data_IF_064541529885
#
_entry.id   IF_064541529885
#
_cell.length_a   1.000
_cell.length_b   1.000
_cell.length_c   1.000
_cell.angle_alpha   90.00
_cell.angle_beta   90.00
_cell.angle_gamma   90.00
#
_symmetry.space_group_name_H-M   'P 1'
#
loop_
_entity.id
_entity.type
_entity.pdbx_description
1 polymer ?
#
# COMPACT_ATOMS: atom_id res chain seq x y z
N UNK A 1 25.89 4.52 -6.27
CA UNK A 1 24.69 4.94 -5.82
C UNK A 1 23.35 4.37 -6.95
N UNK A 2 22.34 3.32 -6.20
CA UNK A 2 21.96 2.81 -7.06
C UNK A 2 20.65 3.74 -7.12
N UNK A 3 20.24 3.50 -8.52
CA UNK A 3 19.28 4.67 -8.88
C UNK A 3 17.73 4.18 -8.53
N UNK A 4 17.32 4.59 -7.73
CA UNK A 4 15.57 3.69 -7.20
C UNK A 4 14.95 4.64 -8.05
N UNK A 5 14.58 3.57 -9.69
CA UNK A 5 13.38 4.24 -10.35
C UNK A 5 11.92 4.18 -9.60
N UNK A 6 11.11 5.43 -9.57
CA UNK A 6 10.02 5.55 -9.33
C UNK A 6 10.03 5.98 -7.77
N UNK A 7 10.86 6.48 -6.65
CA UNK A 7 11.20 6.25 -5.30
C UNK A 7 9.93 6.87 -4.97
N UNK A 8 8.83 7.58 -5.56
CA UNK A 8 7.95 8.36 -4.12
C UNK A 8 6.74 6.99 -4.92
N UNK A 9 6.36 6.36 -5.91
CA UNK A 9 5.54 4.88 -6.22
C UNK A 9 5.82 4.11 -4.76
N UNK A 10 7.37 3.65 -4.75
CA UNK A 10 7.79 2.74 -3.96
C UNK A 10 7.83 2.91 -2.41
N UNK A 11 8.25 4.26 -2.02
CA UNK A 11 7.63 5.27 -0.41
C UNK A 11 6.14 4.59 -0.26
N UNK A 12 4.88 4.94 -1.31
CA UNK A 12 3.89 4.81 -0.66
C UNK A 12 3.48 3.32 -0.72
N UNK A 13 3.78 2.71 -1.70
CA UNK A 13 3.44 0.69 -1.57
C UNK A 13 3.65 0.32 -0.42
N UNK A 14 5.19 0.79 -0.34
CA UNK A 14 5.87 0.44 1.60
C UNK A 14 4.99 0.59 2.72
N UNK A 15 4.97 2.14 2.56
CA UNK A 15 3.92 2.75 3.45
C UNK A 15 2.42 2.16 3.79
N UNK A 16 1.31 1.84 2.69
CA UNK A 16 0.30 1.58 2.51
C UNK A 16 0.28 -0.14 2.39
N UNK A 17 1.37 -0.66 2.32
CA UNK A 17 1.82 -2.24 2.60
C UNK A 17 1.17 -2.18 4.46
N UNK A 18 1.07 -1.02 5.04
CA UNK A 18 1.02 -1.37 6.35
C UNK A 18 -0.70 -0.96 6.82
N UNK A 19 -1.85 -1.97 6.96
CA UNK A 19 -3.04 -1.65 6.73
C UNK A 19 -3.46 -0.26 8.00
N UNK A 20 -2.47 -0.47 9.17
CA UNK A 20 -2.73 0.65 10.06
C UNK A 20 -2.25 2.11 9.03
N UNK A 21 -1.50 2.49 8.42
CA UNK A 21 -1.49 3.39 7.52
C UNK A 21 -1.71 3.69 6.43
N UNK A 22 -2.41 2.53 5.91
CA UNK A 22 -3.74 2.75 4.76
C UNK A 22 -4.88 3.06 5.60
N UNK A 23 -5.55 2.76 6.16
CA UNK A 23 -6.34 3.09 7.15
C UNK A 23 -5.87 4.73 7.28
N UNK A 24 -5.77 5.17 8.18
CA UNK A 24 -5.11 6.36 8.59
C UNK A 24 -5.45 7.82 7.29
N UNK A 25 -3.97 6.88 5.84
CA UNK A 25 -4.22 7.58 4.69
C UNK A 25 -5.86 7.74 4.55
N UNK A 26 -6.50 6.77 4.21
CA UNK A 26 -8.09 6.90 3.69
C UNK A 26 -8.55 7.95 4.38
N UNK A 27 -8.65 8.06 6.02
CA UNK A 27 -9.35 8.53 6.83
C UNK A 27 -8.32 10.36 6.72
N UNK A 28 -7.44 10.56 6.98
CA UNK A 28 -6.94 11.87 6.47
C UNK A 28 -6.80 12.62 4.88
N UNK A 29 -6.67 11.87 4.26
CA UNK A 29 -5.91 12.33 2.68
C UNK A 29 -7.89 12.25 1.92
N UNK A 30 -8.91 11.81 2.21
CA UNK A 30 -9.93 11.95 1.41
C UNK A 30 -10.78 12.61 2.31
N UNK A 31 -11.45 13.33 1.65
CA UNK A 31 -12.83 14.27 1.91
C UNK A 31 -13.57 12.65 3.12
N UNK A 32 -14.05 13.77 4.16
CA UNK A 32 -14.93 13.22 5.28
C UNK A 32 -16.07 11.85 3.97
N UNK A 33 -17.00 12.59 3.39
CA UNK A 33 -18.38 12.71 2.54
C UNK A 33 -17.59 11.37 2.00
N UNK A 34 -15.90 11.00 1.54
CA UNK A 34 -15.97 10.06 0.77
C UNK A 34 -15.35 9.07 1.54
N UNK A 35 -14.44 9.31 2.38
CA UNK A 35 -13.99 8.37 3.79
C UNK A 35 -15.41 7.66 4.28
N UNK A 36 -16.11 8.15 4.81
CA UNK A 36 -17.12 7.33 4.81
C UNK A 36 -18.05 6.27 4.31
N UNK A 37 -18.06 6.14 2.85
CA UNK A 37 -18.37 5.58 1.72
C UNK A 37 -18.06 4.62 1.86
N UNK A 38 -16.12 4.47 2.52
CA UNK A 38 -15.69 2.97 2.43
C UNK A 38 -15.55 2.27 3.67
N UNK A 39 -15.35 1.28 3.67
CA UNK A 39 -15.02 -0.17 4.73
C UNK A 39 -14.12 0.13 5.17
N UNK A 40 -13.35 0.84 5.95
CA UNK A 40 -12.19 0.38 6.01
C UNK A 40 -11.61 -0.57 7.07
N UNK A 41 -12.66 -1.40 7.70
CA UNK A 41 -12.33 -2.27 8.40
C UNK A 41 -12.17 -3.81 6.94
N UNK A 42 -12.75 -3.63 5.89
CA UNK A 42 -12.88 -4.66 4.85
C UNK A 42 -11.34 -4.58 4.08
N UNK A 43 -10.67 -3.42 4.40
CA UNK A 43 -9.19 -3.24 3.54
C UNK A 43 -8.53 -4.14 3.63
N UNK A 44 -7.83 -5.09 2.94
CA UNK A 44 -6.94 -6.37 2.82
C UNK A 44 -6.19 -5.73 1.99
N UNK A 45 -4.80 -6.06 2.85
CA UNK A 45 -3.34 -6.40 1.34
C UNK A 45 -3.39 -7.24 0.28
N UNK A 46 -3.71 -6.87 -1.07
CA UNK A 46 -3.59 -7.50 -1.76
C UNK A 46 -1.54 -7.81 -1.70
N UNK A 47 -1.66 -9.27 -2.16
CA UNK A 47 -0.40 -9.71 -2.21
C UNK A 47 0.32 -10.13 -3.49
N UNK A 48 -0.37 -9.72 -4.52
CA UNK A 48 0.23 -9.86 -6.15
C UNK A 48 1.91 -9.22 -6.49
N UNK A 49 1.99 -7.87 -5.64
CA UNK A 49 3.11 -7.51 -5.29
C UNK A 49 3.52 -6.89 -3.82
N UNK A 50 4.73 -6.87 -3.32
CA UNK A 50 4.99 -6.55 -1.94
C UNK A 50 6.36 -5.61 -2.25
N UNK A 51 6.70 -5.07 -1.75
CA UNK A 51 8.03 -3.84 -1.62
C UNK A 51 9.25 -4.24 -0.10
N UNK A 52 10.40 -4.54 -0.41
CA UNK A 52 11.05 -4.61 0.58
C UNK A 52 11.50 -3.14 1.27
N UNK A 53 12.79 -3.38 2.25
CA UNK A 53 12.58 -2.46 2.95
C UNK A 53 14.08 -1.65 2.33
N UNK A 54 14.76 -2.33 1.19
CA UNK A 54 15.48 -1.04 0.23
C UNK A 54 14.50 -0.16 -0.81
N UNK A 55 13.37 -0.92 -0.58
CA UNK A 55 12.65 -0.05 -1.73
C UNK A 55 12.64 -0.67 -3.22
N UNK A 56 12.95 -2.08 -3.07
CA UNK A 56 12.67 -3.13 -4.16
C UNK A 56 11.24 -3.67 -4.36
N UNK A 57 10.59 -4.03 -5.75
CA UNK A 57 9.34 -4.32 -5.85
C UNK A 57 9.74 -5.86 -5.89
N UNK A 58 8.87 -7.01 -5.21
CA UNK A 58 9.17 -8.47 -5.75
C UNK A 58 7.27 -8.55 -5.72
N UNK A 59 7.47 -9.65 -6.98
CA UNK A 59 6.40 -10.25 -7.21
C UNK A 59 5.77 -11.89 -6.24
N UNK A 60 4.88 -11.53 -5.51
CA UNK A 60 4.52 -12.62 -5.04
C UNK A 60 3.44 -13.72 -5.66
N UNK A 61 4.89 -14.57 -5.94
CA UNK A 61 3.54 -15.89 -7.04
C UNK A 61 3.36 -16.93 -5.95
N UNK A 62 2.71 -16.55 -5.53
CA UNK A 62 1.39 -17.38 -4.35
C UNK A 62 0.38 -17.03 -4.99
N UNK A 63 -0.38 -17.74 -6.62
CA UNK A 63 -1.65 -18.70 -6.41
C UNK A 63 -1.74 -19.18 -5.50
N UNK A 64 -2.66 -18.81 -4.67
CA UNK A 64 -3.33 -20.32 -4.11
C UNK A 64 -4.84 -19.67 -3.54
N UNK A 65 -5.49 -21.29 -4.01
CA UNK A 65 -6.83 -20.86 -4.07
C UNK A 65 -7.82 -20.60 -2.86
#
# INVERSE_FOLDING_TARGET
MEQISNPHDKFFKEALSRQEAAVDFVVHCLPKDIASLLNVDSLKISKDTFIDKKLAAHLSDLLSE
#
